data_IF_413650226555
#
_entry.id   IF_413650226555
#
_cell.length_a   1.000
_cell.length_b   1.000
_cell.length_c   1.000
_cell.angle_alpha   90.00
_cell.angle_beta   90.00
_cell.angle_gamma   90.00
#
_symmetry.space_group_name_H-M   'P 1'
#
loop_
_entity.id
_entity.type
_entity.pdbx_description
1 polymer ?
#
# COMPACT_ATOMS: atom_id res chain seq x y z
N UNK A 1 26.53 -50.29 12.30
CA UNK A 1 27.05 -49.67 13.14
C UNK A 1 28.47 -49.04 12.79
N UNK A 2 28.69 -48.11 12.28
CA UNK A 2 28.62 -46.96 12.30
C UNK A 2 28.39 -45.68 11.70
N UNK A 3 27.89 -44.54 11.77
CA UNK A 3 27.47 -43.38 10.98
C UNK A 3 28.94 -42.35 11.08
N UNK A 4 29.66 -41.68 9.71
CA UNK A 4 29.93 -40.98 9.92
C UNK A 4 29.68 -39.96 8.93
N UNK A 5 28.78 -39.24 9.15
CA UNK A 5 28.58 -37.62 8.44
C UNK A 5 29.62 -36.95 9.16
N UNK A 6 30.34 -36.35 7.97
CA UNK A 6 31.73 -35.16 7.74
C UNK A 6 30.96 -34.50 7.22
N UNK A 7 30.41 -33.26 7.68
CA UNK A 7 30.31 -32.12 7.13
C UNK A 7 31.60 -30.94 6.70
N UNK A 8 31.61 -31.12 5.37
CA UNK A 8 32.15 -30.64 4.40
C UNK A 8 31.20 -29.13 3.54
N UNK A 9 30.78 -28.26 4.08
CA UNK A 9 30.19 -26.94 3.88
C UNK A 9 31.80 -26.58 3.34
N UNK A 10 32.19 -26.29 2.15
CA UNK A 10 32.79 -25.20 1.57
C UNK A 10 33.11 -25.46 0.12
N UNK A 11 32.58 -24.36 -0.93
CA UNK A 11 33.37 -24.26 -2.15
C UNK A 11 32.93 -25.26 -3.22
N UNK A 12 31.91 -24.59 -3.91
CA UNK A 12 31.92 -25.62 -5.62
C UNK A 12 30.65 -25.17 -6.06
N UNK A 13 29.60 -24.40 -5.79
CA UNK A 13 28.55 -23.95 -6.38
C UNK A 13 29.30 -23.44 -7.50
N UNK A 14 29.17 -24.55 -8.72
CA UNK A 14 29.22 -24.13 -9.88
C UNK A 14 27.70 -23.54 -10.44
N UNK A 15 27.73 -22.44 -10.94
CA UNK A 15 26.67 -21.73 -11.14
C UNK A 15 25.44 -22.49 -11.67
N UNK A 16 24.14 -23.06 -11.54
CA UNK A 16 23.42 -24.21 -12.05
C UNK A 16 23.52 -23.65 -13.38
N UNK A 17 23.70 -24.49 -14.23
CA UNK A 17 23.99 -24.38 -15.76
C UNK A 17 22.54 -23.52 -16.63
N UNK A 18 22.39 -23.28 -17.53
CA UNK A 18 21.19 -22.30 -18.20
C UNK A 18 20.13 -23.55 -17.78
N UNK A 19 19.99 -25.15 -18.35
CA UNK A 19 19.26 -25.78 -18.31
C UNK A 19 18.50 -26.03 -16.85
N UNK A 20 19.62 -26.36 -15.93
CA UNK A 20 19.04 -26.42 -14.53
C UNK A 20 18.73 -25.71 -13.97
N UNK A 21 18.68 -24.31 -14.10
CA UNK A 21 18.16 -22.71 -13.70
C UNK A 21 17.12 -22.69 -14.22
N UNK A 22 16.62 -22.79 -16.25
CA UNK A 22 15.46 -22.66 -16.38
C UNK A 22 14.42 -23.38 -15.61
N UNK A 23 14.91 -25.03 -15.11
CA UNK A 23 13.87 -26.05 -14.79
C UNK A 23 13.41 -25.80 -13.43
N UNK A 24 14.51 -25.44 -12.67
CA UNK A 24 14.18 -24.74 -10.70
C UNK A 24 13.00 -23.40 -11.13
N UNK A 25 13.41 -22.66 -12.14
CA UNK A 25 12.35 -21.49 -12.41
C UNK A 25 11.46 -21.70 -13.23
N UNK A 26 11.38 -22.19 -13.68
CA UNK A 26 9.98 -23.28 -14.19
C UNK A 26 8.90 -24.05 -12.89
N UNK A 27 9.88 -24.63 -12.27
CA UNK A 27 9.34 -25.26 -10.94
C UNK A 27 8.67 -24.59 -9.86
N UNK A 28 9.81 -23.16 -9.29
CA UNK A 28 9.24 -21.92 -8.78
C UNK A 28 7.90 -21.55 -9.43
N UNK A 29 8.02 -21.39 -10.89
CA UNK A 29 6.43 -20.49 -11.37
C UNK A 29 5.52 -21.15 -10.80
N UNK A 30 5.79 -22.39 -11.25
CA UNK A 30 4.81 -23.47 -11.29
C UNK A 30 3.98 -23.72 -9.81
N UNK A 31 4.68 -23.93 -9.05
CA UNK A 31 4.34 -23.63 -7.46
C UNK A 31 3.54 -22.14 -6.96
N UNK A 32 4.63 -21.17 -7.14
CA UNK A 32 3.84 -19.77 -7.33
C UNK A 32 2.52 -19.74 -7.86
N UNK A 33 2.20 -20.06 -9.02
CA UNK A 33 0.64 -20.52 -9.69
C UNK A 33 -0.39 -20.82 -9.09
N UNK A 34 0.01 -22.17 -8.57
CA UNK A 34 -0.98 -23.07 -7.32
C UNK A 34 -1.50 -22.41 -6.34
N UNK A 35 -0.22 -21.82 -5.71
CA UNK A 35 -0.65 -20.97 -4.49
C UNK A 35 -1.18 -19.72 -4.74
N UNK A 36 -0.95 -19.02 -5.44
CA UNK A 36 -1.81 -17.37 -6.01
C UNK A 36 -3.05 -17.82 -6.31
N UNK A 37 -3.73 -19.42 -7.03
CA UNK A 37 -5.04 -19.81 -6.99
C UNK A 37 -5.79 -20.37 -5.72
N UNK A 38 -5.10 -20.23 -5.04
CA UNK A 38 -5.65 -21.20 -3.74
C UNK A 38 -5.19 -19.98 -2.62
N UNK A 39 -5.15 -18.85 -2.62
CA UNK A 39 -4.77 -18.08 -1.83
C UNK A 39 -5.71 -16.75 -2.48
N UNK A 40 -6.02 -16.63 -3.54
CA UNK A 40 -6.51 -15.38 -4.34
C UNK A 40 -5.35 -14.40 -4.73
N UNK A 41 -3.47 -14.80 -4.67
CA UNK A 41 -2.32 -13.40 -4.79
C UNK A 41 -2.38 -12.36 -3.49
N UNK A 42 -1.51 -11.74 -3.34
CA UNK A 42 -1.28 -11.00 -2.66
C UNK A 42 -2.53 -9.97 -3.08
N UNK A 43 -3.18 -9.08 -1.76
CA UNK A 43 -3.68 -7.88 -2.22
C UNK A 43 -2.82 -6.83 -3.16
N UNK A 44 -3.95 -6.19 -3.94
CA UNK A 44 -3.65 -5.54 -4.67
C UNK A 44 -2.97 -4.26 -4.19
N UNK A 45 -1.95 -3.85 -3.95
CA UNK A 45 -1.23 -2.78 -2.59
C UNK A 45 -1.57 -2.00 -3.93
N UNK A 46 -1.16 -1.91 -5.44
CA UNK A 46 -1.24 -0.70 -6.03
C UNK A 46 -2.77 -0.33 -6.12
N UNK A 47 -3.88 -1.24 -6.19
CA UNK A 47 -5.04 -0.66 -6.16
C UNK A 47 -5.72 -0.32 -4.71
N UNK A 48 -5.03 -0.73 -3.87
CA UNK A 48 -5.24 -0.06 -2.38
C UNK A 48 -4.63 1.20 -2.43
N UNK A 49 -3.79 1.75 -3.04
CA UNK A 49 -3.20 3.25 -2.81
C UNK A 49 -4.28 4.21 -3.90
N UNK A 50 -3.95 3.61 -5.09
CA UNK A 50 -4.75 4.19 -5.89
C UNK A 50 -6.18 4.76 -5.41
N UNK A 51 -6.55 3.78 -4.70
CA UNK A 51 -8.07 4.60 -4.04
C UNK A 51 -7.67 5.18 -2.86
N UNK A 52 -6.96 5.16 -2.15
CA UNK A 52 -6.55 6.17 -0.58
C UNK A 52 -6.30 7.22 -1.34
N UNK A 53 -5.74 7.50 -2.77
CA UNK A 53 -5.15 9.32 -2.86
C UNK A 53 -6.29 9.24 -3.56
N UNK A 54 -7.03 8.73 -4.52
CA UNK A 54 -8.51 9.54 -4.84
C UNK A 54 -8.92 9.95 -3.55
N UNK A 55 -9.80 9.00 -2.75
CA UNK A 55 -10.42 9.25 -1.34
C UNK A 55 -9.72 11.21 -0.55
N UNK A 56 -8.18 11.14 -0.59
CA UNK A 56 -7.75 12.03 0.25
C UNK A 56 -7.93 13.79 -1.54
N UNK A 57 -7.58 13.28 -2.14
CA UNK A 57 -8.35 14.15 -3.30
C UNK A 57 -9.60 14.53 -2.90
N UNK A 58 -10.42 13.52 -3.33
CA UNK A 58 -11.75 14.44 -2.93
C UNK A 58 -12.30 14.93 -1.61
N UNK A 59 -11.45 14.13 -0.45
CA UNK A 59 -11.76 14.99 0.69
C UNK A 59 -10.86 16.79 0.70
N UNK A 60 -9.87 16.81 0.14
CA UNK A 60 -8.93 17.86 0.18
C UNK A 60 -9.78 18.85 -0.70
N UNK A 61 -10.87 18.23 -1.33
CA UNK A 61 -11.50 19.17 -2.46
C UNK A 61 -12.66 19.51 -1.91
N UNK A 62 -13.31 19.38 -1.27
CA UNK A 62 -14.70 19.25 -0.53
C UNK A 62 -14.10 20.11 0.45
N UNK A 63 -12.73 19.82 1.45
CA UNK A 63 -12.30 20.68 2.70
C UNK A 63 -12.41 22.14 1.97
N UNK A 64 -11.79 21.87 0.84
CA UNK A 64 -11.07 23.19 0.40
C UNK A 64 -12.62 24.45 0.00
N UNK A 65 -13.10 23.84 -0.91
CA UNK A 65 -14.69 24.15 -1.30
C UNK A 65 -15.52 25.09 0.29
N UNK A 66 -15.54 23.78 1.28
CA UNK A 66 -16.55 24.49 2.44
C UNK A 66 -15.45 25.53 3.18
N UNK A 67 -14.24 25.31 3.05
CA UNK A 67 -13.22 26.47 3.33
C UNK A 67 -13.44 27.94 3.03
N UNK A 68 -13.67 27.85 1.77
CA UNK A 68 -13.92 29.39 0.96
C UNK A 68 -15.37 29.74 1.23
N UNK A 69 -16.38 28.68 1.17
CA UNK A 69 -17.10 29.60 1.77
C UNK A 69 -18.05 29.99 2.95
N UNK A 70 -17.07 29.14 3.94
CA UNK A 70 -16.80 29.57 5.51
C UNK A 70 -16.71 31.15 5.50
N UNK A 71 -15.02 30.82 4.70
CA UNK A 71 -14.37 32.86 4.73
C UNK A 71 -15.65 33.90 4.13
N UNK A 72 -16.15 33.30 2.97
CA UNK A 72 -17.75 34.46 2.34
C UNK A 72 -18.61 35.22 3.71
N UNK A 73 -19.12 33.38 4.35
CA UNK A 73 -19.94 34.01 4.98
C UNK A 73 -19.55 34.80 6.75
N UNK A 74 -18.27 34.53 7.05
CA UNK A 74 -17.28 34.97 8.47
C UNK A 74 -17.48 36.59 7.53
N UNK A 75 -16.85 36.94 6.55
CA UNK A 75 -16.74 38.31 5.93
C UNK A 75 -17.79 39.26 5.90
N UNK A 76 -18.89 38.38 5.44
CA UNK A 76 -20.42 39.00 5.04
C UNK A 76 -21.15 39.36 6.84
N UNK A 77 -20.46 38.32 8.00
CA UNK A 77 -21.22 38.70 9.21
C UNK A 77 -20.35 39.42 9.86
N UNK A 78 -19.03 39.94 9.73
CA UNK A 78 -17.98 40.75 10.44
C UNK A 78 -17.46 39.67 11.71
N UNK A 79 -17.15 38.50 11.34
CA UNK A 79 -17.24 37.49 12.28
C UNK A 79 -16.05 36.73 11.95
N UNK A 80 -15.15 36.24 13.17
CA UNK A 80 -14.14 35.39 12.69
C UNK A 80 -14.25 33.69 12.32
N UNK A 81 -13.54 33.57 11.09
CA UNK A 81 -13.98 32.54 10.46
C UNK A 81 -14.06 31.20 11.76
N UNK A 82 -13.29 31.31 12.60
CA UNK A 82 -13.18 30.05 13.54
C UNK A 82 -14.57 30.27 14.49
N UNK A 83 -14.92 30.98 14.17
CA UNK A 83 -16.72 31.68 15.15
C UNK A 83 -17.61 30.71 13.93
N UNK A 84 -17.59 31.15 13.01
CA UNK A 84 -18.54 30.34 12.21
C UNK A 84 -18.49 28.77 11.73
N UNK A 85 -17.03 28.23 12.36
CA UNK A 85 -16.67 26.81 11.70
C UNK A 85 -17.23 26.34 13.16
N UNK A 86 -17.18 26.72 14.55
CA UNK A 86 -17.65 26.48 15.49
C UNK A 86 -19.05 26.30 15.86
N UNK A 87 -19.74 27.31 14.99
CA UNK A 87 -21.06 27.48 14.63
C UNK A 87 -22.05 26.06 13.97
N UNK A 88 -21.07 26.07 13.06
CA UNK A 88 -21.22 24.37 12.27
C UNK A 88 -20.77 23.45 12.66
N UNK A 89 -20.07 23.49 13.88
CA UNK A 89 -19.82 21.99 14.24
C UNK A 89 -18.76 21.17 14.02
N UNK A 90 -17.70 22.49 12.88
CA UNK A 90 -16.39 21.79 12.03
C UNK A 90 -15.22 22.28 13.15
N UNK A 91 -14.68 20.94 13.48
CA UNK A 91 -13.50 21.00 14.08
C UNK A 91 -12.62 21.58 13.70
N UNK A 92 -11.77 22.35 14.15
CA UNK A 92 -10.28 22.45 13.57
C UNK A 92 -9.10 21.47 14.03
N UNK A 93 -9.12 20.46 12.66
CA UNK A 93 -8.64 19.26 13.04
C UNK A 93 -7.16 19.57 13.95
N UNK A 94 -6.67 18.79 14.85
CA UNK A 94 -5.70 18.02 15.39
C UNK A 94 -4.59 18.13 14.60
#
# INVERSE_FOLDING_TARGET
MTVAIDDENTTGVIPPTPLQAKKIVRAAVSKMYELVKEYGGPPDAAGIVKEHIRLLHDYNEIKDVGQGLIGLIAQSRGVRHIEVQTEFGIATAD
#
